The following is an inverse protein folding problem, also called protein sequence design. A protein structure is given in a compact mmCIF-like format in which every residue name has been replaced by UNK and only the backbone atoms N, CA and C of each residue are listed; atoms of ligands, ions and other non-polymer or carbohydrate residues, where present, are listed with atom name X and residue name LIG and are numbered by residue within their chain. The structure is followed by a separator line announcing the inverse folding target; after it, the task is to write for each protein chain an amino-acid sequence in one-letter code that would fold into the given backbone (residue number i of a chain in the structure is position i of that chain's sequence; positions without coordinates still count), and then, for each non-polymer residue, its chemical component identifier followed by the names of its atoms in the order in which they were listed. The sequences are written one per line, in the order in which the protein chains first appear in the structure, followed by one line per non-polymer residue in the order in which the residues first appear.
data_IF_398285350285
#
_entry.id   IF_398285350285
#
_cell.length_a   1.000
_cell.length_b   1.000
_cell.length_c   1.000
_cell.angle_alpha   90.00
_cell.angle_beta   90.00
_cell.angle_gamma   90.00
#
_symmetry.space_group_name_H-M   'P 1'
#
loop_
_entity.id
_entity.type
_entity.pdbx_description
1 polymer ?
#
# COMPACT_ATOMS: atom_id res chain seq x y z
N UNK A 1 -30.67 -13.38 55.07
CA UNK A 1 -32.23 -12.68 54.54
C UNK A 1 -32.12 -11.07 54.23
N UNK A 2 -32.04 -10.93 52.74
CA UNK A 2 -32.54 -10.76 51.67
C UNK A 2 -31.70 -10.58 50.95
N UNK A 3 -31.70 -11.77 48.97
CA UNK A 3 -31.27 -11.21 47.77
C UNK A 3 -32.49 -9.98 46.84
N UNK A 4 -31.91 -8.99 46.36
CA UNK A 4 -33.35 -8.14 46.01
C UNK A 4 -32.51 -8.48 44.38
N UNK A 5 -33.39 -9.32 43.55
CA UNK A 5 -33.36 -9.27 42.25
C UNK A 5 -34.07 -8.63 42.04
N UNK A 6 -33.51 -7.33 40.64
CA UNK A 6 -33.99 -6.72 39.82
C UNK A 6 -34.91 -7.24 38.51
N UNK A 7 -36.25 -6.63 38.09
CA UNK A 7 -37.52 -7.22 37.71
C UNK A 7 -36.49 -7.29 36.52
N UNK A 8 -37.33 -8.77 35.47
CA UNK A 8 -36.85 -8.97 34.29
C UNK A 8 -37.35 -8.27 33.21
N UNK A 9 -38.48 -6.90 33.17
CA UNK A 9 -39.24 -6.32 32.27
C UNK A 9 -38.24 -5.62 31.47
N UNK A 10 -37.05 -5.00 31.97
CA UNK A 10 -36.25 -3.74 31.16
C UNK A 10 -35.38 -4.47 29.98
N UNK A 11 -35.74 -5.38 29.30
CA UNK A 11 -34.39 -5.68 28.23
C UNK A 11 -35.36 -6.35 26.69
N UNK A 12 -37.02 -6.06 26.75
CA UNK A 12 -37.42 -6.89 25.77
C UNK A 12 -38.16 -5.45 24.78
N UNK A 13 -38.03 -4.19 25.24
CA UNK A 13 -38.33 -2.84 24.45
C UNK A 13 -37.35 -2.79 23.41
N UNK A 14 -36.62 -2.70 23.20
CA UNK A 14 -35.09 -2.30 22.02
C UNK A 14 -35.36 -3.72 21.05
N UNK A 15 -35.52 -4.68 21.66
CA UNK A 15 -35.82 -6.19 20.59
C UNK A 15 -36.98 -5.76 19.59
N UNK A 16 -38.09 -5.76 20.34
CA UNK A 16 -39.64 -5.54 19.01
C UNK A 16 -39.55 -4.48 18.36
N UNK A 17 -38.56 -3.01 18.86
CA UNK A 17 -38.82 -1.89 18.31
C UNK A 17 -37.40 -2.08 16.89
N UNK A 18 -36.40 -3.29 17.05
CA UNK A 18 -35.58 -3.53 15.83
C UNK A 18 -36.51 -4.55 14.86
N UNK A 19 -37.25 -5.49 15.42
CA UNK A 19 -37.79 -6.62 14.21
C UNK A 19 -39.05 -5.53 13.78
N UNK A 20 -39.71 -4.70 14.14
CA UNK A 20 -40.87 -3.90 13.42
C UNK A 20 -40.04 -3.09 12.55
N UNK A 21 -38.81 -2.34 12.26
CA UNK A 21 -38.04 -1.53 11.67
C UNK A 21 -37.43 -1.97 10.48
N UNK A 22 -37.08 -3.66 10.46
CA UNK A 22 -36.65 -4.71 9.41
C UNK A 22 -37.95 -5.11 8.93
N UNK A 23 -39.20 -5.19 9.47
CA UNK A 23 -40.27 -5.64 8.76
C UNK A 23 -40.75 -4.39 7.92
N UNK A 24 -40.63 -3.47 8.30
CA UNK A 24 -40.94 -2.49 7.56
C UNK A 24 -40.04 -2.17 6.31
N UNK A 25 -38.74 -2.34 6.40
CA UNK A 25 -37.57 -2.40 4.83
C UNK A 25 -38.20 -3.30 4.05
N UNK A 26 -38.36 -4.39 4.28
CA UNK A 26 -38.32 -5.77 3.51
C UNK A 26 -39.79 -5.57 2.87
N UNK A 27 -40.67 -4.51 3.19
CA UNK A 27 -42.09 -4.68 2.32
C UNK A 27 -41.63 -3.43 1.37
N UNK A 28 -41.18 -2.52 1.66
CA UNK A 28 -40.81 -1.36 0.62
C UNK A 28 -39.81 -2.03 -0.72
N UNK A 29 -38.77 -2.89 -0.11
CA UNK A 29 -37.97 -3.80 -1.29
C UNK A 29 -38.80 -4.58 -2.02
N UNK A 30 -40.67 -4.91 -1.58
CA UNK A 30 -41.00 -5.99 -2.93
C UNK A 30 -41.25 -4.90 -3.62
N UNK A 31 -41.64 -3.50 -3.55
CA UNK A 31 -42.09 -3.09 -5.01
C UNK A 31 -41.41 -2.49 -5.82
N UNK A 32 -40.35 -2.55 -6.09
CA UNK A 32 -39.26 -2.41 -6.85
C UNK A 32 -38.56 -2.86 -7.69
N UNK A 33 -39.77 -4.01 -7.77
CA UNK A 33 -38.94 -5.17 -8.80
C UNK A 33 -39.86 -5.78 -10.15
N UNK A 34 -40.86 -5.30 -9.73
CA UNK A 34 -41.94 -5.76 -11.03
C UNK A 34 -42.74 -4.73 -12.24
N UNK A 35 -41.47 -4.39 -12.86
CA UNK A 35 -42.58 -3.68 -14.16
C UNK A 35 -40.51 -3.88 -15.55
N UNK A 36 -40.61 -5.17 -16.32
CA UNK A 36 -39.65 -4.72 -17.41
C UNK A 36 -40.39 -6.32 -18.06
N UNK A 37 -41.52 -6.46 -18.57
CA UNK A 37 -41.41 -7.45 -19.31
C UNK A 37 -42.35 -6.50 -21.09
N UNK A 38 -41.51 -6.58 -21.88
CA UNK A 38 -42.15 -6.71 -23.78
C UNK A 38 -41.20 -6.69 -24.35
N UNK A 39 -40.94 -8.48 -25.12
CA UNK A 39 -41.43 -8.47 -26.63
C UNK A 39 -40.02 -7.94 -26.84
N UNK A 40 -39.06 -9.05 -27.73
CA UNK A 40 -39.46 -9.64 -28.91
C UNK A 40 -39.70 -9.54 -30.07
N UNK A 41 -38.22 -9.68 -30.94
CA UNK A 41 -38.46 -10.40 -32.36
C UNK A 41 -37.06 -10.27 -32.95
N UNK A 42 -36.73 -11.73 -33.33
CA UNK A 42 -36.01 -12.17 -33.87
C UNK A 42 -35.95 -11.77 -35.27
N UNK A 43 -34.81 -11.41 -35.77
CA UNK A 43 -34.42 -12.06 -37.49
C UNK A 43 -33.41 -12.35 -37.89
N UNK A 44 -33.26 -13.50 -38.66
CA UNK A 44 -31.82 -14.20 -38.57
C UNK A 44 -31.39 -14.09 -40.27
N UNK A 45 -29.87 -13.72 -40.09
CA UNK A 45 -28.89 -14.57 -40.94
C UNK A 45 -28.83 -13.92 -42.16
N UNK A 46 -27.84 -14.33 -42.98
CA UNK A 46 -26.44 -14.10 -43.17
C UNK A 46 -26.52 -12.75 -44.58
N UNK A 47 -24.90 -12.88 -44.90
CA UNK A 47 -23.87 -13.18 -45.79
C UNK A 47 -22.61 -12.25 -45.78
N UNK A 48 -21.67 -12.59 -46.28
CA UNK A 48 -20.48 -11.72 -46.70
C UNK A 48 -19.56 -12.57 -47.77
N UNK A 49 -19.03 -12.72 -47.98
CA UNK A 49 -18.16 -11.28 -49.00
C UNK A 49 -17.96 -10.77 -51.01
N UNK A 50 -17.08 -10.26 -51.18
CA UNK A 50 -15.92 -10.62 -50.70
C UNK A 50 -14.68 -9.15 -51.07
N UNK A 51 -13.96 -8.63 -51.23
CA UNK A 51 -12.29 -7.97 -51.93
C UNK A 51 -12.69 -7.41 -52.88
N UNK A 52 -11.58 -6.09 -53.00
CA UNK A 52 -10.95 -5.79 -53.90
C UNK A 52 -10.13 -4.35 -53.28
N UNK A 53 -9.24 -4.27 -52.75
CA UNK A 53 -7.46 -3.49 -53.36
C UNK A 53 -7.27 -2.41 -53.66
N UNK A 54 -6.62 -1.28 -53.52
CA UNK A 54 -5.28 -0.33 -53.64
C UNK A 54 -6.32 0.83 -54.87
N UNK A 55 -5.69 1.73 -54.83
CA UNK A 55 -4.53 3.17 -54.65
C UNK A 55 -4.86 4.41 -55.02
N UNK A 56 -3.49 4.88 -54.58
CA UNK A 56 -3.14 5.97 -54.30
C UNK A 56 -3.62 7.84 -55.64
N UNK A 57 -3.59 9.05 -54.96
CA UNK A 57 -3.20 9.85 -55.77
C UNK A 57 -4.20 11.18 -56.27
N UNK A 58 -4.73 11.82 -55.79
CA UNK A 58 -4.03 13.70 -55.84
C UNK A 58 -4.46 13.89 -56.98
N UNK A 59 -5.60 15.35 -56.53
CA UNK A 59 -5.59 16.58 -57.70
C UNK A 59 -6.34 17.88 -56.77
N UNK A 60 -6.19 19.24 -56.40
CA UNK A 60 -7.40 20.32 -56.23
C UNK A 60 -6.78 21.68 -57.06
N UNK A 61 -7.10 22.88 -56.87
CA UNK A 61 -8.46 23.31 -56.32
C UNK A 61 -9.34 23.91 -57.10
N UNK A 62 -9.90 25.03 -56.85
CA UNK A 62 -10.53 25.51 -55.86
C UNK A 62 -11.81 26.33 -55.70
N UNK A 63 -12.92 26.12 -54.50
CA UNK A 63 -14.17 27.26 -53.81
C UNK A 63 -14.79 27.21 -54.36
N UNK A 64 -15.87 26.52 -52.98
CA UNK A 64 -16.75 27.38 -52.27
C UNK A 64 -16.81 27.13 -50.91
N UNK A 65 -16.80 28.01 -49.71
CA UNK A 65 -17.56 27.41 -48.64
C UNK A 65 -18.63 27.42 -48.26
N UNK A 66 -19.77 26.57 -46.87
CA UNK A 66 -18.65 26.62 -45.57
C UNK A 66 -19.19 25.43 -44.92
N UNK A 67 -18.55 25.32 -43.73
CA UNK A 67 -18.46 24.72 -42.19
C UNK A 67 -18.10 23.43 -41.69
N UNK A 68 -16.87 23.35 -41.21
CA UNK A 68 -16.75 23.18 -39.92
C UNK A 68 -15.78 23.18 -39.35
N UNK A 69 -15.64 23.83 -38.12
CA UNK A 69 -14.43 23.57 -36.80
C UNK A 69 -14.74 22.27 -36.34
N UNK A 70 -12.96 22.05 -36.28
CA UNK A 70 -13.25 20.53 -35.24
C UNK A 70 -11.50 20.76 -34.50
N UNK A 71 -11.46 21.56 -33.27
CA UNK A 71 -10.52 20.95 -32.54
C UNK A 71 -11.23 19.80 -31.81
N UNK A 72 -10.55 18.87 -31.56
CA UNK A 72 -10.43 18.06 -30.69
C UNK A 72 -10.61 18.92 -28.75
N UNK A 73 -12.12 19.26 -28.44
CA UNK A 73 -11.97 19.59 -27.03
C UNK A 73 -12.39 18.28 -26.42
N UNK A 74 -11.88 18.34 -24.96
CA UNK A 74 -12.34 16.74 -24.43
C UNK A 74 -13.89 16.83 -23.83
N UNK A 75 -14.23 16.27 -24.30
CA UNK A 75 -15.74 15.90 -24.08
C UNK A 75 -16.34 16.07 -23.22
N UNK A 76 -17.71 17.32 -22.89
CA UNK A 76 -17.69 17.94 -21.17
C UNK A 76 -18.27 16.86 -20.58
N UNK A 77 -18.69 15.48 -20.73
CA UNK A 77 -19.21 14.72 -20.22
C UNK A 77 -18.11 13.72 -18.94
N UNK A 78 -17.15 14.23 -19.52
CA UNK A 78 -15.78 13.37 -18.47
C UNK A 78 -15.56 14.43 -17.35
N UNK A 79 -15.69 15.35 -17.88
CA UNK A 79 -15.45 16.86 -16.91
C UNK A 79 -16.22 16.77 -16.05
N UNK A 80 -17.66 16.71 -16.07
CA UNK A 80 -19.15 16.37 -15.04
C UNK A 80 -18.69 14.97 -14.58
N UNK A 81 -18.38 13.48 -14.69
CA UNK A 81 -17.81 12.90 -13.99
C UNK A 81 -16.91 12.75 -12.90
N UNK A 82 -15.88 13.07 -13.65
CA UNK A 82 -14.99 13.68 -12.65
C UNK A 82 -15.21 14.81 -11.35
N UNK A 83 -15.69 15.74 -11.77
CA UNK A 83 -16.48 16.45 -10.46
C UNK A 83 -17.15 15.82 -10.54
N UNK A 84 -18.49 15.10 -10.34
CA UNK A 84 -19.38 14.12 -9.35
C UNK A 84 -18.41 13.13 -8.45
N UNK A 85 -17.44 12.74 -9.16
CA UNK A 85 -16.88 11.81 -8.11
C UNK A 85 -15.87 12.63 -6.83
N UNK A 86 -14.92 13.60 -7.56
CA UNK A 86 -13.87 14.67 -6.44
C UNK A 86 -15.27 15.02 -5.39
N UNK A 87 -16.61 15.25 -5.74
CA UNK A 87 -17.30 16.27 -5.03
C UNK A 87 -17.80 15.04 -3.56
N UNK A 88 -18.29 13.76 -4.32
CA UNK A 88 -18.83 12.48 -3.45
C UNK A 88 -17.64 12.08 -2.10
N UNK A 89 -16.32 12.35 -3.12
CA UNK A 89 -15.23 11.75 -2.00
C UNK A 89 -15.22 13.25 -0.66
N UNK A 90 -15.61 14.44 -0.94
CA UNK A 90 -15.60 15.78 -0.31
C UNK A 90 -16.36 15.08 0.92
N UNK A 91 -17.26 14.71 0.10
CA UNK A 91 -19.00 14.57 0.91
C UNK A 91 -18.63 13.27 1.90
N UNK A 92 -18.01 12.12 1.72
CA UNK A 92 -17.52 11.30 2.52
C UNK A 92 -16.64 11.14 3.63
N UNK A 93 -15.78 12.30 3.27
CA UNK A 93 -14.61 13.10 4.17
C UNK A 93 -15.14 13.88 5.51
N UNK A 94 -16.52 14.50 4.72
CA UNK A 94 -17.11 15.31 5.62
C UNK A 94 -17.91 14.39 6.59
N UNK A 95 -18.52 13.18 6.24
CA UNK A 95 -19.20 12.54 7.48
C UNK A 95 -18.19 11.66 8.25
N UNK A 96 -17.08 11.64 8.15
CA UNK A 96 -15.84 10.59 8.84
C UNK A 96 -15.38 12.16 9.56
N UNK A 97 -16.02 13.01 9.31
CA UNK A 97 -15.74 14.44 10.43
C UNK A 97 -16.54 14.93 11.48
N UNK A 98 -17.81 13.81 11.58
CA UNK A 98 -18.73 14.80 12.65
C UNK A 98 -18.49 13.36 13.49
N UNK A 99 -17.85 13.49 14.22
CA UNK A 99 -18.08 12.99 15.54
C UNK A 99 -17.34 11.39 16.33
N UNK A 100 -16.94 10.77 15.32
CA UNK A 100 -16.80 9.30 16.50
C UNK A 100 -14.96 8.86 15.78
N UNK A 101 -14.21 8.76 16.68
CA UNK A 101 -13.01 8.24 16.66
C UNK A 101 -12.95 7.03 15.58
N UNK A 102 -12.46 6.64 14.63
CA UNK A 102 -12.43 5.55 14.04
C UNK A 102 -12.03 4.27 14.97
N UNK A 103 -12.70 2.77 14.95
CA UNK A 103 -12.32 1.98 15.49
C UNK A 103 -10.67 1.83 15.59
N UNK A 104 -9.50 1.79 16.56
CA UNK A 104 -7.96 1.17 16.38
C UNK A 104 -8.10 0.19 15.19
N UNK A 105 -6.67 0.42 14.14
CA UNK A 105 -6.54 -0.65 13.20
C UNK A 105 -5.55 -1.50 14.23
N UNK A 106 -5.36 -2.62 14.01
CA UNK A 106 -4.23 -3.24 14.33
C UNK A 106 -3.31 -4.56 13.51
N UNK A 107 -2.95 -4.40 13.28
CA UNK A 107 -1.65 -5.11 12.46
C UNK A 107 -0.22 -5.65 12.40
N UNK A 108 0.56 -6.47 11.73
CA UNK A 108 1.83 -6.69 11.60
C UNK A 108 2.59 -5.94 10.62
N UNK A 109 3.17 -5.10 10.61
CA UNK A 109 4.66 -4.57 10.02
C UNK A 109 5.71 -5.53 9.58
N UNK A 110 6.37 -5.65 8.69
CA UNK A 110 7.76 -5.85 8.76
C UNK A 110 8.25 -5.70 7.30
N UNK A 111 9.78 -5.35 7.63
CA UNK A 111 11.01 -4.94 6.51
C UNK A 111 12.06 -6.70 6.31
N UNK A 112 11.98 -6.78 4.73
CA UNK A 112 12.85 -7.91 4.71
C UNK A 112 13.91 -7.92 3.50
N UNK A 113 14.80 -7.80 3.49
CA UNK A 113 15.86 -8.09 2.44
C UNK A 113 15.72 -9.66 2.01
N UNK A 114 15.05 -9.69 1.01
CA UNK A 114 15.18 -11.30 0.92
C UNK A 114 16.31 -11.58 -0.12
N UNK A 115 17.31 -11.34 0.07
CA UNK A 115 18.80 -11.68 -0.84
C UNK A 115 18.28 -12.04 -2.36
N UNK A 116 18.67 -11.28 -3.24
CA UNK A 116 18.25 -11.15 -4.69
C UNK A 116 18.47 -12.75 -5.17
N UNK A 117 17.70 -13.24 -6.33
CA UNK A 117 17.66 -14.32 -6.62
C UNK A 117 19.23 -14.62 -7.73
N UNK A 118 20.05 -13.44 -8.31
CA UNK A 118 21.12 -13.11 -8.82
C UNK A 118 22.27 -13.22 -7.86
N UNK A 119 22.15 -13.36 -6.72
CA UNK A 119 22.95 -13.20 -5.68
C UNK A 119 23.51 -14.66 -5.48
N UNK A 120 21.83 -16.02 -5.66
CA UNK A 120 22.70 -17.26 -5.40
C UNK A 120 22.31 -17.87 -6.97
N UNK A 121 22.28 -17.45 -7.99
CA UNK A 121 22.61 -17.72 -9.22
C UNK A 121 23.41 -18.12 -9.93
N UNK A 122 24.03 -18.19 -10.98
CA UNK A 122 25.17 -18.84 -11.17
C UNK A 122 25.90 -17.45 -11.87
N UNK A 123 26.94 -17.29 -11.26
CA UNK A 123 28.01 -15.99 -10.94
C UNK A 123 27.11 -14.81 -9.95
N UNK A 124 26.60 -15.44 -8.39
CA UNK A 124 26.32 -15.29 -8.01
C UNK A 124 27.53 -15.04 -6.84
N UNK A 125 27.52 -13.74 -5.94
CA UNK A 125 28.32 -13.91 -4.89
C UNK A 125 27.98 -14.53 -3.55
N UNK A 126 26.90 -15.55 -3.43
CA UNK A 126 25.97 -16.01 -2.30
C UNK A 126 25.83 -17.66 -2.62
N UNK A 127 26.62 -18.24 -3.22
CA UNK A 127 26.40 -19.75 -3.47
C UNK A 127 26.54 -20.73 -2.65
N UNK A 128 26.83 -20.94 -1.59
CA UNK A 128 25.94 -21.47 -0.51
C UNK A 128 24.24 -21.22 -0.13
N UNK A 129 23.82 -20.60 -0.91
CA UNK A 129 22.22 -20.37 -0.70
C UNK A 129 21.44 -21.10 -1.32
N UNK A 130 20.63 -21.18 -1.39
CA UNK A 130 18.93 -22.01 -1.70
C UNK A 130 19.06 -21.41 -3.37
N UNK A 131 18.02 -21.52 -4.41
CA UNK A 131 18.03 -20.65 -5.07
C UNK A 131 16.64 -19.90 -5.25
N UNK A 132 16.67 -18.86 -5.81
CA UNK A 132 15.39 -17.60 -5.57
C UNK A 132 14.21 -18.09 -5.19
N UNK A 133 14.03 -19.05 -6.26
CA UNK A 133 12.57 -19.67 -6.09
C UNK A 133 12.36 -20.55 -4.52
N UNK A 134 13.17 -21.52 -4.09
CA UNK A 134 12.97 -21.78 -3.03
C UNK A 134 13.00 -20.91 -1.74
N UNK A 135 13.84 -19.98 -1.68
CA UNK A 135 14.16 -18.90 -0.86
C UNK A 135 12.68 -18.15 -0.74
N UNK A 136 12.44 -17.58 -1.65
CA UNK A 136 10.93 -16.83 -1.61
C UNK A 136 9.88 -17.76 -1.14
N UNK A 137 9.90 -19.28 -1.41
CA UNK A 137 8.83 -20.08 -0.79
C UNK A 137 8.83 -20.11 0.65
N UNK A 138 10.29 -20.22 1.20
CA UNK A 138 10.54 -20.20 2.89
C UNK A 138 10.40 -18.39 3.62
N UNK A 139 10.58 -17.15 2.08
CA UNK A 139 9.86 -16.27 2.44
C UNK A 139 7.88 -16.34 3.24
N UNK A 140 7.48 -16.30 2.20
CA UNK A 140 6.16 -16.41 2.34
C UNK A 140 5.29 -17.22 3.46
N UNK A 141 6.52 -18.25 3.54
CA UNK A 141 6.32 -18.91 4.78
C UNK A 141 6.60 -18.37 6.27
N UNK A 142 7.57 -17.33 6.06
CA UNK A 142 8.35 -16.48 7.30
C UNK A 142 6.85 -15.48 7.87
N UNK A 143 6.32 -14.85 6.34
CA UNK A 143 5.57 -13.81 6.71
C UNK A 143 3.95 -14.50 6.73
N UNK A 144 3.47 -15.26 6.58
CA UNK A 144 2.62 -15.74 6.98
C UNK A 144 2.11 -16.53 8.68
N UNK A 145 3.64 -17.01 8.57
CA UNK A 145 3.96 -17.92 10.23
C UNK A 145 4.08 -17.02 11.21
N UNK A 146 4.11 -15.57 10.56
CA UNK A 146 4.31 -14.44 11.35
C UNK A 146 3.51 -13.34 11.76
N UNK A 147 2.10 -14.10 11.08
CA UNK A 147 0.89 -12.66 10.91
C UNK A 147 1.06 -11.34 10.38
N UNK A 148 2.54 -11.74 9.39
CA UNK A 148 2.67 -9.98 8.82
C UNK A 148 1.36 -9.63 7.76
N UNK A 149 0.78 -8.50 8.00
CA UNK A 149 0.01 -8.25 7.01
C UNK A 149 0.44 -7.24 5.74
N UNK A 150 1.36 -6.65 6.15
CA UNK A 150 2.26 -5.28 5.19
C UNK A 150 3.82 -5.54 4.84
N UNK A 151 4.48 -6.33 4.13
CA UNK A 151 6.29 -6.35 3.95
C UNK A 151 6.61 -5.22 3.13
N UNK A 152 8.04 -4.47 3.75
CA UNK A 152 8.82 -3.95 2.66
C UNK A 152 9.79 -5.10 2.50
N UNK A 153 9.96 -4.83 0.62
CA UNK A 153 11.06 -6.12 0.58
C UNK A 153 12.17 -5.88 -0.19
N UNK A 154 13.40 -5.51 0.01
CA UNK A 154 14.13 -5.40 -0.68
C UNK A 154 15.27 -6.92 -1.36
N UNK A 155 15.59 -6.37 -2.72
CA UNK A 155 16.36 -7.31 -3.78
C UNK A 155 15.22 -8.64 -4.22
N UNK A 156 14.38 -7.54 -4.07
CA UNK A 156 13.17 -8.77 -4.03
C UNK A 156 12.67 -8.68 -6.33
N UNK A 157 13.96 -9.79 -6.83
CA UNK A 157 13.66 -10.34 -7.83
C UNK A 157 13.05 -10.56 -8.44
N UNK A 158 12.96 -10.67 -10.14
CA UNK A 158 11.27 -10.66 -11.26
C UNK A 158 11.05 -12.48 -10.77
N UNK A 159 11.91 -13.29 -10.41
CA UNK A 159 12.14 -15.05 -10.17
C UNK A 159 11.50 -15.19 -8.83
N UNK A 160 11.75 -14.12 -8.06
CA UNK A 160 10.84 -14.23 -6.52
C UNK A 160 10.03 -13.63 -6.71
N UNK A 161 9.31 -12.34 -7.58
CA UNK A 161 8.40 -11.80 -7.70
C UNK A 161 7.33 -13.04 -8.08
N UNK A 162 7.53 -13.92 -9.21
CA UNK A 162 6.85 -14.65 -9.96
C UNK A 162 6.64 -15.70 -8.87
N UNK A 163 7.25 -16.01 -8.35
CA UNK A 163 7.35 -17.07 -7.23
C UNK A 163 6.00 -16.96 -5.89
N UNK A 164 6.35 -15.69 -5.94
CA UNK A 164 5.58 -14.94 -4.42
C UNK A 164 4.19 -15.24 -4.96
N UNK A 165 4.04 -14.18 -6.17
CA UNK A 165 2.46 -13.94 -6.81
C UNK A 165 1.90 -15.49 -6.94
N UNK A 166 2.49 -17.05 -7.27
CA UNK A 166 2.16 -18.27 -7.83
C UNK A 166 2.12 -18.92 -6.18
N UNK A 167 2.64 -18.91 -5.50
CA UNK A 167 2.37 -18.91 -4.04
C UNK A 167 1.07 -18.34 -3.34
N UNK A 168 0.97 -17.19 -3.48
CA UNK A 168 -0.56 -16.30 -2.92
C UNK A 168 -1.44 -16.01 -3.47
N UNK A 169 -1.43 -16.88 -4.75
CA UNK A 169 -2.31 -16.82 -5.83
C UNK A 169 -3.45 -15.77 -5.67
N UNK A 170 -2.88 -14.70 -5.75
CA UNK A 170 -3.55 -13.16 -5.28
C UNK A 170 -4.04 -12.94 -4.29
N UNK A 171 -3.79 -13.12 -3.28
CA UNK A 171 -4.35 -12.82 -1.87
C UNK A 171 -3.30 -12.09 -1.11
N UNK A 172 -2.28 -11.41 -2.49
CA UNK A 172 -1.72 -10.49 -1.50
C UNK A 172 -1.09 -9.29 -3.07
N UNK A 173 -1.55 -8.45 -2.45
CA UNK A 173 -1.27 -7.10 -3.43
C UNK A 173 0.59 -7.16 -3.31
N UNK A 174 1.27 -6.58 -4.61
CA UNK A 174 2.68 -6.09 -4.60
C UNK A 174 2.63 -4.61 -5.47
N UNK A 175 3.64 -3.74 -4.63
CA UNK A 175 3.68 -2.58 -5.94
C UNK A 175 5.33 -2.05 -5.32
N UNK A 176 5.87 -1.47 -6.50
CA UNK A 176 5.38 -1.35 -8.20
C UNK A 176 5.28 -3.13 -8.78
N UNK A 177 5.99 -4.24 -8.20
CA UNK A 177 5.92 -5.34 -8.95
C UNK A 177 7.08 -4.94 -10.38
N UNK A 178 6.67 -5.31 -11.23
CA UNK A 178 6.94 -5.31 -12.26
C UNK A 178 6.77 -3.71 -13.02
N UNK A 179 5.51 -3.26 -12.47
CA UNK A 179 5.56 -1.76 -13.99
C UNK A 179 6.37 -0.93 -13.89
N UNK A 180 7.47 -0.97 -12.97
CA UNK A 180 8.49 -0.20 -13.46
C UNK A 180 9.64 -0.83 -13.79
N UNK A 181 9.49 -2.65 -14.39
CA UNK A 181 10.92 -2.81 -14.33
C UNK A 181 11.47 -3.53 -14.23
N UNK A 182 12.28 -4.67 -14.40
CA UNK A 182 12.91 -5.71 -13.77
C UNK A 182 14.00 -5.52 -12.58
N UNK A 183 14.08 -3.58 -12.39
CA UNK A 183 15.51 -3.44 -11.98
C UNK A 183 14.58 -3.01 -10.65
N UNK A 184 13.21 -2.21 -10.91
CA UNK A 184 12.41 -1.34 -10.01
C UNK A 184 11.81 -2.96 -9.50
N UNK A 185 11.47 -3.80 -9.68
CA UNK A 185 11.19 -4.86 -8.79
C UNK A 185 11.47 -5.20 -7.44
N UNK A 186 13.05 -5.32 -7.92
CA UNK A 186 13.85 -4.77 -6.59
C UNK A 186 13.40 -4.41 -5.21
N UNK A 187 12.63 -3.72 -5.16
CA UNK A 187 12.03 -2.74 -3.58
C UNK A 187 10.48 -2.85 -4.19
N UNK A 188 9.95 -3.91 -3.58
CA UNK A 188 8.82 -3.95 -3.57
C UNK A 188 7.73 -3.82 -1.70
N UNK A 189 6.82 -3.28 -2.12
CA UNK A 189 5.96 -3.63 -0.81
C UNK A 189 4.78 -4.37 -1.49
N UNK A 190 4.33 -5.76 -0.25
CA UNK A 190 3.21 -6.24 -0.58
C UNK A 190 2.80 -6.22 0.79
N UNK A 191 1.35 -6.51 0.24
CA UNK A 191 0.37 -6.51 1.68
C UNK A 191 -0.56 -7.53 1.47
N UNK A 192 -1.49 -8.37 2.14
CA UNK A 192 -2.70 -8.90 2.16
C UNK A 192 -3.51 -8.37 1.93
N UNK A 193 -3.95 -8.80 1.12
CA UNK A 193 -5.41 -8.20 -0.32
C UNK A 193 -6.39 -8.08 0.79
N UNK A 194 -6.55 -9.54 1.68
CA UNK A 194 -8.06 -9.32 3.04
C UNK A 194 -7.88 -8.84 4.31
N UNK A 195 -6.93 -7.90 4.15
CA UNK A 195 -6.82 -6.65 5.31
C UNK A 195 -6.52 -5.21 4.96
N UNK A 196 -6.06 -5.09 3.80
CA UNK A 196 -5.55 -3.98 3.01
C UNK A 196 -6.32 -3.79 1.63
N UNK A 197 -6.70 -2.62 0.80
CA UNK A 197 -7.30 -2.49 -0.24
C UNK A 197 -6.28 -0.95 -0.63
N UNK A 198 -5.60 -1.33 -1.96
CA UNK A 198 -4.61 -0.30 -2.06
C UNK A 198 -5.84 0.84 -2.57
N UNK A 199 -4.94 2.31 -2.12
CA UNK A 199 -5.64 3.69 -2.56
C UNK A 199 -4.99 3.95 -3.51
N UNK A 200 -3.82 4.17 -3.68
CA UNK A 200 -2.77 4.47 -4.30
C UNK A 200 -1.06 3.99 -4.13
N UNK A 201 -0.62 4.44 -5.48
CA UNK A 201 0.74 3.99 -5.36
C UNK A 201 1.52 4.37 -6.08
N UNK A 202 3.17 4.95 -5.73
CA UNK A 202 3.88 6.13 -6.30
C UNK A 202 5.42 5.83 -6.19
N UNK A 203 6.17 6.05 -6.55
CA UNK A 203 7.52 6.02 -6.38
C UNK A 203 8.18 7.56 -5.86
N UNK A 204 9.35 7.24 -5.40
CA UNK A 204 10.24 8.51 -5.38
C UNK A 204 12.05 8.24 -5.65
N UNK A 205 12.76 8.79 -6.31
CA UNK A 205 14.05 8.88 -6.86
C UNK A 205 14.78 8.90 -5.87
N UNK A 206 15.12 7.89 -5.42
CA UNK A 206 16.42 8.07 -4.43
C UNK A 206 17.60 7.67 -5.28
N UNK A 207 18.77 8.19 -4.57
CA UNK A 207 20.06 7.98 -5.18
C UNK A 207 20.81 6.90 -4.62
N UNK A 208 20.89 5.61 -5.75
CA UNK A 208 22.00 4.47 -5.13
C UNK A 208 23.40 4.41 -5.39
N UNK A 209 23.86 3.20 -6.36
CA UNK A 209 25.48 3.13 -6.15
C UNK A 209 25.85 4.41 -7.19
N UNK A 210 26.75 5.19 -7.07
CA UNK A 210 27.49 6.11 -7.59
C UNK A 210 26.03 7.21 -8.04
N UNK A 211 25.15 7.24 -7.13
CA UNK A 211 23.95 8.44 -7.32
C UNK A 211 23.39 8.44 -8.20
N UNK A 212 23.03 6.84 -8.75
CA UNK A 212 22.28 6.39 -9.74
C UNK A 212 20.91 6.91 -9.26
N UNK A 213 19.44 7.36 -10.14
CA UNK A 213 18.12 7.19 -9.27
C UNK A 213 17.31 5.66 -9.55
N UNK A 214 17.40 5.10 -8.39
CA UNK A 214 16.58 4.17 -8.12
C UNK A 214 14.77 4.56 -7.92
N UNK A 215 13.85 4.07 -8.54
CA UNK A 215 12.71 4.48 -8.04
C UNK A 215 12.30 3.65 -6.96
N UNK A 216 12.22 4.03 -5.57
CA UNK A 216 11.36 3.27 -4.52
C UNK A 216 10.20 3.59 -4.18
N UNK A 217 9.38 2.50 -4.02
CA UNK A 217 8.08 2.43 -4.04
C UNK A 217 7.44 3.09 -2.52
N UNK A 218 6.48 3.88 -2.43
CA UNK A 218 5.60 4.52 -1.59
C UNK A 218 3.95 4.19 -1.53
N UNK A 219 3.23 3.56 -0.96
CA UNK A 219 1.59 2.96 -1.25
C UNK A 219 0.65 3.39 -0.27
N UNK A 220 -0.54 3.90 -0.64
CA UNK A 220 -1.22 4.57 0.26
C UNK A 220 -2.30 3.15 0.54
N UNK A 221 -2.42 2.75 1.94
CA UNK A 221 -3.66 1.23 2.14
C UNK A 221 -4.29 1.62 2.78
N UNK A 222 -5.76 1.70 3.00
CA UNK A 222 -7.18 1.28 3.43
C UNK A 222 -7.22 0.27 3.80
N UNK A 223 -7.18 -0.08 5.81
CA UNK A 223 -7.55 -0.94 6.24
C UNK A 223 -9.05 -1.40 5.77
N UNK A 224 -9.24 -2.33 5.96
CA UNK A 224 -10.79 -3.03 5.31
C UNK A 224 -11.67 -3.16 6.29
N UNK A 225 -11.31 -3.70 7.36
CA UNK A 225 -12.04 -3.85 8.43
C UNK A 225 -12.45 -2.24 9.12
N UNK A 226 -11.89 -1.29 9.40
CA UNK A 226 -11.80 -0.05 10.01
C UNK A 226 -11.71 1.49 9.31
N UNK A 227 -11.68 1.08 7.90
CA UNK A 227 -11.55 1.70 6.74
C UNK A 227 -10.36 2.81 7.16
N UNK A 228 -9.57 2.76 7.92
CA UNK A 228 -7.97 3.61 8.57
C UNK A 228 -7.30 3.86 7.33
N UNK A 229 -6.43 4.82 6.80
CA UNK A 229 -5.42 4.82 6.11
C UNK A 229 -4.45 5.13 6.37
N UNK A 230 -3.19 4.02 5.58
CA UNK A 230 -1.68 4.59 6.23
C UNK A 230 -1.35 4.54 5.32
N UNK A 231 0.15 5.54 5.19
CA UNK A 231 1.61 5.29 4.27
C UNK A 231 2.30 4.40 4.43
N UNK A 232 3.19 3.98 3.70
CA UNK A 232 4.41 2.73 3.94
C UNK A 232 5.36 3.26 2.65
N UNK A 233 6.22 3.66 3.01
CA UNK A 233 7.35 3.75 2.32
C UNK A 233 8.26 2.65 2.29
N UNK A 234 9.07 1.75 1.18
CA UNK A 234 9.95 0.94 1.40
C UNK A 234 10.99 1.42 0.36
N UNK A 235 12.52 1.30 1.54
CA UNK A 235 13.96 1.99 1.31
C UNK A 235 14.60 1.06 0.97
N UNK A 236 15.68 0.83 0.35
CA UNK A 236 16.84 0.56 -0.20
C UNK A 236 18.14 1.21 -0.56
N UNK A 237 18.68 1.52 0.47
CA UNK A 237 19.70 2.53 0.57
C UNK A 237 21.19 1.55 0.10
N UNK A 238 21.95 2.35 -0.49
CA UNK A 238 22.99 1.78 -1.30
C UNK A 238 24.46 1.51 -0.49
N UNK A 239 24.65 0.24 -0.47
CA UNK A 239 25.71 -0.06 0.53
C UNK A 239 27.02 0.57 0.10
N UNK A 240 28.17 -0.03 0.95
CA UNK A 240 29.58 0.21 0.79
C UNK A 240 29.95 -0.54 -0.72
N UNK A 241 29.28 -1.38 -1.00
CA UNK A 241 29.92 -2.59 -1.77
C UNK A 241 30.48 -2.38 -2.85
N UNK A 242 30.02 -1.38 -3.74
CA UNK A 242 30.63 -0.76 -5.04
C UNK A 242 31.67 0.95 -5.08
N UNK A 243 32.24 0.69 -3.53
CA UNK A 243 32.58 1.91 -3.23
C UNK A 243 32.14 2.84 -2.05
N UNK A 244 32.67 3.79 -1.47
CA UNK A 244 32.48 4.57 -0.63
C UNK A 244 30.60 5.40 -0.80
N UNK A 245 29.77 4.92 -0.08
CA UNK A 245 28.35 5.31 -0.80
C UNK A 245 27.71 5.81 0.79
N UNK A 246 28.85 6.97 1.50
CA UNK A 246 27.99 7.55 2.84
C UNK A 246 27.44 8.46 2.24
N UNK A 247 28.12 9.77 1.11
CA UNK A 247 27.41 10.59 0.72
C UNK A 247 25.96 11.06 0.51
N UNK A 248 25.64 9.56 -0.27
CA UNK A 248 24.48 8.74 -0.92
C UNK A 248 23.81 8.75 0.00
N UNK A 249 23.62 8.07 1.21
CA UNK A 249 22.62 7.26 1.87
C UNK A 249 22.32 8.90 2.90
N UNK A 250 23.50 10.01 2.99
CA UNK A 250 22.71 11.35 3.66
C UNK A 250 21.77 11.89 2.83
N UNK A 251 21.70 11.91 1.24
CA UNK A 251 21.31 12.01 0.81
C UNK A 251 20.13 11.86 0.62
N UNK A 252 20.02 10.18 0.39
CA UNK A 252 18.61 9.20 0.08
C UNK A 252 18.03 9.75 1.69
N UNK A 253 18.40 9.75 2.74
CA UNK A 253 17.59 9.63 3.93
C UNK A 253 17.22 11.05 4.06
N UNK A 254 17.38 12.47 3.52
CA UNK A 254 17.27 13.33 3.79
C UNK A 254 16.22 13.34 2.56
N UNK A 255 15.96 13.22 1.49
CA UNK A 255 14.62 12.73 0.81
C UNK A 255 13.24 11.71 1.22
N UNK A 256 13.98 10.58 2.22
CA UNK A 256 12.88 10.30 2.72
C UNK A 256 12.59 10.62 3.94
N UNK A 257 12.61 11.64 4.94
CA UNK A 257 12.68 12.42 6.05
C UNK A 257 11.53 13.36 5.25
N UNK A 258 11.73 13.91 3.83
CA UNK A 258 11.20 14.79 2.91
C UNK A 258 10.00 14.51 3.09
N UNK A 259 9.72 13.29 2.32
CA UNK A 259 8.44 12.46 1.98
C UNK A 259 7.69 11.95 3.05
N UNK A 260 8.18 11.42 3.79
CA UNK A 260 7.61 11.43 5.10
C UNK A 260 6.86 12.51 5.71
N UNK A 261 7.51 13.53 6.03
CA UNK A 261 6.90 14.80 6.65
C UNK A 261 6.09 15.16 5.46
N UNK A 262 5.94 15.11 4.41
CA UNK A 262 4.88 15.77 3.06
C UNK A 262 3.80 14.54 3.07
N UNK A 263 3.52 13.62 3.44
CA UNK A 263 2.97 12.44 3.21
C UNK A 263 2.07 12.44 5.28
N UNK A 264 2.89 12.78 6.02
CA UNK A 264 2.46 13.25 7.47
C UNK A 264 1.30 14.48 7.54
N UNK A 265 1.73 15.58 6.90
CA UNK A 265 1.39 16.79 7.21
C UNK A 265 -0.34 16.70 7.18
N UNK A 266 -1.06 17.58 8.11
CA UNK A 266 -2.42 17.43 8.27
C UNK A 266 -2.95 18.23 7.09
N UNK A 267 -3.72 17.95 6.30
CA UNK A 267 -4.69 18.24 5.25
C UNK A 267 -5.87 19.40 5.59
N UNK A 268 -5.49 20.40 7.43
CA UNK A 268 -6.18 20.76 8.30
C UNK A 268 -5.46 20.80 9.31
N UNK A 269 -5.76 22.21 9.85
CA UNK A 269 -4.93 22.28 11.78
C UNK A 269 -5.95 21.13 12.52
N UNK A 270 -7.04 20.96 12.28
CA UNK A 270 -7.51 20.50 13.41
C UNK A 270 -7.43 18.51 12.99
N UNK A 271 -6.64 18.00 12.18
CA UNK A 271 -6.82 16.63 11.80
C UNK A 271 -5.56 16.35 11.95
N UNK A 272 -5.45 14.70 12.20
CA UNK A 272 -4.07 14.67 12.17
C UNK A 272 -3.81 14.34 10.74
N UNK A 273 -2.67 14.02 10.46
CA UNK A 273 -2.08 13.53 8.86
C UNK A 273 -2.02 12.14 9.10
N UNK A 274 -1.92 11.38 7.90
CA UNK A 274 -2.09 10.31 7.40
C UNK A 274 -1.16 9.10 8.11
N UNK A 275 -1.34 9.01 9.01
CA UNK A 275 0.24 7.73 9.85
C UNK A 275 0.62 6.60 8.49
N UNK A 276 2.00 7.44 8.61
CA UNK A 276 3.18 6.98 7.78
C UNK A 276 4.28 5.94 8.08
N UNK A 277 4.65 4.80 7.70
CA UNK A 277 5.69 4.18 7.98
C UNK A 277 7.07 4.42 6.84
N UNK A 278 7.92 4.27 7.20
CA UNK A 278 9.34 4.34 6.94
C UNK A 278 10.02 3.29 7.08
N UNK A 279 10.13 1.78 6.05
CA UNK A 279 10.34 0.79 6.04
C UNK A 279 11.93 0.19 5.27
N UNK A 280 12.62 -0.54 5.75
CA UNK A 280 13.80 -0.82 4.81
C UNK A 280 14.77 -1.38 4.94
N UNK A 281 16.01 -1.46 3.85
CA UNK A 281 17.51 -1.60 4.24
C UNK A 281 18.21 -0.16 4.48
N UNK A 282 18.29 0.20 5.30
CA UNK A 282 18.81 1.24 5.45
C UNK A 282 20.77 1.77 5.03
N UNK A 283 20.75 0.34 5.17
CA UNK A 283 22.82 0.05 4.97
C UNK A 283 23.27 1.11 5.76
N UNK A 284 22.93 1.50 6.90
CA UNK A 284 23.39 2.31 7.90
C UNK A 284 22.25 2.11 9.44
N UNK A 285 23.07 2.87 10.33
CA UNK A 285 22.67 2.18 12.05
C UNK A 285 21.98 3.94 12.48
N UNK A 286 23.22 4.04 13.39
CA UNK A 286 23.08 5.31 14.54
C UNK A 286 22.66 6.65 13.19
N UNK A 287 22.89 6.85 12.21
CA UNK A 287 22.83 7.69 11.48
C UNK A 287 21.45 8.34 10.73
N UNK A 288 21.37 7.00 10.20
CA UNK A 288 19.97 6.59 9.91
C UNK A 288 18.92 6.71 11.35
N UNK A 289 18.60 6.35 12.05
CA UNK A 289 18.04 6.18 13.39
C UNK A 289 17.86 7.91 14.04
N UNK A 290 19.17 8.41 13.93
CA UNK A 290 19.11 9.66 14.44
C UNK A 290 18.53 10.47 13.71
N UNK A 291 18.94 10.66 12.12
CA UNK A 291 18.25 11.45 11.52
C UNK A 291 16.88 11.51 11.36
N UNK A 292 16.31 10.09 10.90
CA UNK A 292 14.99 9.90 10.93
C UNK A 292 13.89 10.58 12.23
N UNK A 293 14.75 9.78 13.37
CA UNK A 293 14.06 10.74 14.67
C UNK A 293 13.89 11.69 14.92
N UNK A 294 14.77 12.43 14.24
CA UNK A 294 14.91 13.87 15.08
C UNK A 294 14.17 14.86 13.87
N UNK A 295 14.33 14.32 12.38
CA UNK A 295 13.92 15.16 11.52
C UNK A 295 12.41 15.08 10.94
N UNK A 296 12.25 13.76 11.09
CA UNK A 296 10.75 13.06 10.66
C UNK A 296 9.76 13.11 12.03
N UNK A 297 8.39 13.58 12.42
CA UNK A 297 8.09 13.34 13.51
C UNK A 297 7.62 11.92 13.64
N UNK A 298 8.86 11.47 14.11
CA UNK A 298 8.45 9.43 13.94
C UNK A 298 9.54 8.69 14.99
N UNK A 299 9.20 7.35 15.42
CA UNK A 299 9.49 6.68 16.35
C UNK A 299 9.92 5.40 15.83
N UNK A 300 11.24 5.17 16.46
CA UNK A 300 11.41 3.52 15.65
C UNK A 300 11.11 2.35 16.37
N UNK A 301 10.39 1.45 15.74
CA UNK A 301 9.19 0.48 16.54
C UNK A 301 10.66 -0.38 17.01
N UNK A 302 11.56 -0.16 17.19
CA UNK A 302 12.61 -1.26 18.46
C UNK A 302 13.19 -0.15 19.56
N UNK A 303 12.40 1.03 19.66
CA UNK A 303 12.50 2.14 20.68
C UNK A 303 13.89 3.34 19.97
N UNK A 304 14.14 3.60 21.65
CA UNK A 304 15.25 4.50 21.64
C UNK A 304 15.19 5.67 21.70
N UNK A 305 15.69 6.80 22.14
CA UNK A 305 15.47 8.31 21.96
C UNK A 305 15.93 9.43 21.22
N UNK A 306 15.59 10.33 20.32
CA UNK A 306 15.89 11.40 19.28
C UNK A 306 16.15 12.64 20.14
N UNK A 307 16.43 13.23 21.65
CA UNK A 307 17.22 13.99 22.13
C UNK A 307 17.37 13.83 23.71
N UNK A 308 18.11 13.11 23.84
CA UNK A 308 19.70 12.72 23.04
C UNK A 308 19.54 11.79 22.61
N UNK A 309 20.36 11.33 21.01
CA UNK A 309 19.97 10.42 19.87
C UNK A 309 20.72 9.29 20.89
N UNK A 310 19.57 8.30 21.12
CA UNK A 310 20.24 6.96 21.59
C UNK A 310 19.50 5.89 21.10
N UNK A 311 20.57 5.02 20.61
CA UNK A 311 20.32 3.96 19.46
C UNK A 311 19.71 2.88 20.38
N UNK A 312 18.19 1.93 20.13
CA UNK A 312 18.03 1.06 20.52
C UNK A 312 18.93 -0.79 21.28
N UNK A 313 18.58 -1.32 22.19
CA UNK A 313 20.26 -1.76 21.93
C UNK A 313 19.89 -3.47 20.93
N UNK A 314 18.70 -3.73 20.28
CA UNK A 314 18.66 -4.70 19.21
C UNK A 314 18.19 -3.91 17.74
N UNK A 315 19.15 -3.35 17.76
CA UNK A 315 19.40 -2.62 16.19
C UNK A 315 20.27 -3.43 15.01
N UNK A 316 19.77 -3.29 13.61
CA UNK A 316 20.79 -3.80 12.91
C UNK A 316 20.90 -2.14 11.94
N UNK A 317 20.94 -2.68 10.13
CA UNK A 317 20.73 -1.46 9.30
C UNK A 317 18.99 -1.65 8.61
N UNK A 318 18.48 -2.89 8.89
CA UNK A 318 17.26 -2.95 8.63
C UNK A 318 16.48 -2.21 9.43
N UNK A 319 15.26 -1.32 9.32
CA UNK A 319 14.45 -0.29 10.04
C UNK A 319 13.00 0.02 9.84
N UNK A 320 11.99 0.08 11.10
CA UNK A 320 10.61 -0.03 10.63
C UNK A 320 10.38 1.91 11.77
N UNK A 321 9.79 3.06 10.76
CA UNK A 321 9.88 3.72 11.43
C UNK A 321 8.19 4.18 11.48
N UNK A 322 7.77 4.57 12.32
CA UNK A 322 6.46 5.36 12.39
C UNK A 322 6.00 6.41 12.51
N UNK A 323 5.14 6.99 12.31
CA UNK A 323 4.90 8.47 12.67
C UNK A 323 4.19 9.12 13.80
N UNK A 324 4.25 10.08 14.20
CA UNK A 324 3.48 10.14 15.92
C UNK A 324 2.76 11.67 15.55
N UNK A 325 2.05 12.02 15.98
CA UNK A 325 1.28 10.80 16.87
C UNK A 325 0.20 9.65 15.90
N UNK A 326 -0.40 9.00 16.57
CA UNK A 326 -1.25 8.08 15.62
C UNK A 326 -0.85 6.67 15.66
N UNK A 327 0.65 6.58 15.94
CA UNK A 327 1.41 5.18 15.75
C UNK A 327 1.31 4.39 17.20
N UNK A 328 0.88 3.50 17.12
CA UNK A 328 2.20 2.48 18.76
C UNK A 328 2.29 1.57 17.94
N UNK A 329 3.92 1.12 18.55
CA UNK A 329 4.44 -0.30 18.32
C UNK A 329 4.14 -0.81 19.26
N UNK A 330 4.42 -1.98 19.10
CA UNK A 330 4.80 -3.38 20.32
C UNK A 330 5.19 -4.45 19.67
N UNK A 331 5.39 -5.39 20.46
CA UNK A 331 6.54 -6.68 20.40
C UNK A 331 7.01 -6.80 18.83
N UNK A 332 8.08 -5.91 18.68
CA UNK A 332 9.64 -6.06 18.14
C UNK A 332 9.84 -7.06 18.15
N UNK A 333 10.33 -8.07 16.85
CA UNK A 333 11.40 -8.73 16.89
C UNK A 333 11.97 -8.21 15.90
N UNK A 334 13.28 -8.63 15.84
CA UNK A 334 14.23 -9.42 14.96
C UNK A 334 15.06 -10.58 14.94
N UNK A 335 14.05 -10.58 14.03
CA UNK A 335 14.15 -12.47 13.26
C UNK A 335 15.68 -12.78 12.95
N UNK A 336 16.45 -13.19 13.78
CA UNK A 336 18.10 -13.71 12.94
C UNK A 336 18.50 -14.88 13.72
N UNK A 337 18.22 -16.04 12.51
CA UNK A 337 17.60 -17.77 12.63
C UNK A 337 16.92 -18.66 12.34
N UNK A 338 17.44 -19.74 12.42
CA UNK A 338 16.52 -20.62 11.82
C UNK A 338 16.23 -20.97 9.97
N UNK A 339 15.06 -20.56 9.67
CA UNK A 339 14.52 -20.77 8.53
C UNK A 339 15.07 -19.06 7.77
N UNK A 340 14.94 -17.90 8.46
CA UNK A 340 15.43 -16.86 7.55
C UNK A 340 17.07 -17.26 7.39
N UNK A 341 17.76 -17.62 8.16
CA UNK A 341 19.29 -17.67 7.69
C UNK A 341 19.55 -18.33 6.25
N UNK A 342 18.67 -19.03 5.95
CA UNK A 342 18.13 -20.03 4.41
C UNK A 342 17.58 -18.97 4.06
N UNK A 343 16.98 -18.03 3.49
CA UNK A 343 16.34 -17.10 2.91
C UNK A 343 17.48 -16.37 3.27
N UNK A 344 17.75 -15.51 3.62
CA UNK A 344 18.53 -14.11 3.42
C UNK A 344 20.22 -13.61 4.47
N UNK A 345 20.68 -13.28 4.17
CA UNK A 345 21.62 -12.75 5.03
C UNK A 345 21.32 -11.68 5.95
N UNK A 346 20.10 -11.20 5.66
CA UNK A 346 19.39 -10.16 6.36
C UNK A 346 18.66 -10.97 7.35
N UNK A 347 18.66 -10.24 9.08
CA UNK A 347 17.20 -10.83 9.56
C UNK A 347 15.86 -10.26 9.10
N UNK A 348 15.03 -11.02 9.25
CA UNK A 348 13.38 -10.36 8.98
C UNK A 348 13.02 -9.45 10.48
N UNK A 349 12.58 -8.13 10.36
CA UNK A 349 12.24 -7.00 11.13
C UNK A 349 10.68 -7.20 11.03
N UNK A 350 9.78 -7.55 12.25
CA UNK A 350 8.25 -7.15 12.37
C UNK A 350 7.90 -6.44 13.85
N UNK A 351 6.95 -5.74 13.43
CA UNK A 351 6.25 -5.13 14.65
C UNK A 351 4.54 -5.38 14.98
N UNK A 352 4.45 -5.56 15.74
CA UNK A 352 2.98 -4.85 15.78
C UNK A 352 2.49 -3.54 16.04
N UNK A 353 1.53 -2.59 15.55
CA UNK A 353 1.15 -2.04 15.14
C UNK A 353 -0.40 -1.85 15.47
N UNK A 354 -0.45 -0.40 16.06
CA UNK A 354 -1.55 0.23 16.53
C UNK A 354 -2.07 1.18 15.88
N UNK A 355 -2.73 1.98 15.06
CA UNK A 355 -3.27 2.87 14.76
C UNK A 355 -4.57 3.60 15.34
N UNK A 356 -4.19 3.97 16.24
CA UNK A 356 -5.27 5.23 16.91
C UNK A 356 -5.27 6.59 17.03
N UNK A 357 -6.74 6.90 17.30
CA UNK A 357 -6.72 8.30 17.72
C UNK A 357 -7.74 8.96 16.54
N UNK A 358 -7.37 9.79 15.96
CA UNK A 358 -8.55 10.98 14.95
C UNK A 358 -7.84 10.52 13.81
N UNK A 359 -6.92 9.25 13.42
CA UNK A 359 -6.17 9.08 12.16
C UNK A 359 -7.03 9.10 11.09
N UNK A 360 -6.89 9.59 9.56
CA UNK A 360 -7.64 9.66 8.40
C UNK A 360 -8.50 8.12 8.27
N UNK A 361 -10.02 8.05 7.80
CA UNK A 361 -10.15 6.99 7.82
C UNK A 361 -10.78 7.00 6.63
N UNK A 362 -11.91 6.20 5.26
CA UNK A 362 -12.54 6.45 4.86
C UNK A 362 -13.31 4.81 4.87
N UNK A 363 -14.95 5.23 4.79
CA UNK A 363 -15.61 3.76 4.96
C UNK A 363 -15.40 2.82 3.41
#
# INVERSE_FOLDING_TARGET
MGKHELPRRARLLPVLAIIVLVAALLTVGRFAVANNQTTATDDTTPTAPPSITASDDSEAPPETSPRHKNKDKPKKDDKLRDRLRSRNLRNRVQLAADGLAADPASFRIASFNVLGASHTGPGGNKPGYAGGTSRMGWTVQLIRGNNVSVVGLQEYEKTQHATFGRITGGGWGVYPGLQVGSKGVRNSIAWNAGVWELVEGHTIPIPYFHGNLVPMPYVLLKHKETGRLAWFINIHNPASTRGPAQHWRDVATQKEIALMNDLQEPQSTNQLGIPTFLMGDFNEKAEAFCRVTAGANAQAANGGTSSPCRLPANHGIDWIFGSIPGVGFSNYVRMDGGLVNRVSDHPMIYADVTLSGEAPFVE
#
